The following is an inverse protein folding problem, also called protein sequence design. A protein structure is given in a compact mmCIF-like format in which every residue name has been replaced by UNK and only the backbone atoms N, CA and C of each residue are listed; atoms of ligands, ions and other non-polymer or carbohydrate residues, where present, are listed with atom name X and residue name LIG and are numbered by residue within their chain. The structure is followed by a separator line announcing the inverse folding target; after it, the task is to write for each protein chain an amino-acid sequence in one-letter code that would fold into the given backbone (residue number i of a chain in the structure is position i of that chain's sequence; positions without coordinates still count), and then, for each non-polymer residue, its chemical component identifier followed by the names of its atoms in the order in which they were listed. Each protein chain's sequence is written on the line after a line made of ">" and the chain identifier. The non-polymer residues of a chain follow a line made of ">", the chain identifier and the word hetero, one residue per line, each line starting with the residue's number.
data_IF_635875827783
#
_entry.id   IF_635875827783
#
_cell.length_a   1.000
_cell.length_b   1.000
_cell.length_c   1.000
_cell.angle_alpha   90.00
_cell.angle_beta   90.00
_cell.angle_gamma   90.00
#
_symmetry.space_group_name_H-M   'P 1'
#
loop_
_entity.id
_entity.type
_entity.pdbx_description
1 polymer ?
#
# COMPACT_ATOMS: atom_id res chain seq x y z
N UNK A 1 -10.08 -24.19 -3.74
CA UNK A 1 -9.04 -23.73 -3.00
C UNK A 1 -7.70 -24.14 -3.70
N UNK A 2 -7.43 -22.43 -4.14
CA UNK A 2 -6.10 -21.95 -4.61
C UNK A 2 -5.40 -21.35 -3.64
N UNK A 3 -4.36 -22.67 -3.50
CA UNK A 3 -3.07 -22.27 -2.80
C UNK A 3 -2.58 -21.19 -3.24
N UNK A 4 -2.53 -19.83 -2.59
CA UNK A 4 -1.53 -18.58 -2.75
C UNK A 4 -0.41 -19.22 -2.23
N UNK A 5 0.85 -18.67 -3.12
CA UNK A 5 2.56 -19.12 -2.92
C UNK A 5 2.67 -18.23 -2.43
N UNK A 6 3.54 -18.13 -1.18
CA UNK A 6 3.71 -16.92 -0.48
C UNK A 6 4.81 -16.77 -1.51
N UNK A 7 5.14 -15.77 -2.17
CA UNK A 7 6.13 -15.39 -2.88
C UNK A 7 7.08 -14.73 -2.06
N UNK A 8 7.96 -14.99 -1.39
CA UNK A 8 9.45 -14.33 -0.43
C UNK A 8 9.73 -13.67 -1.21
N UNK A 9 9.85 -12.32 -0.74
CA UNK A 9 11.04 -11.11 -1.68
C UNK A 9 12.26 -11.68 -0.74
N UNK A 10 13.01 -11.63 -1.95
CA UNK A 10 14.82 -11.65 -1.50
C UNK A 10 15.23 -10.79 -1.88
N UNK A 11 15.92 -10.62 -0.52
CA UNK A 11 16.32 -9.41 -0.54
C UNK A 11 18.38 -9.74 0.04
N UNK A 12 19.13 -9.09 -1.38
CA UNK A 12 20.73 -9.22 -1.25
C UNK A 12 21.29 -7.95 -0.82
N UNK A 13 21.80 -8.23 0.00
CA UNK A 13 22.73 -7.41 0.99
C UNK A 13 24.19 -7.67 0.99
N UNK A 14 24.62 -6.66 -0.18
CA UNK A 14 26.04 -6.77 -0.01
C UNK A 14 26.81 -6.33 0.79
N UNK A 15 27.58 -6.83 1.96
CA UNK A 15 28.66 -6.51 3.00
C UNK A 15 30.09 -6.85 1.97
N UNK A 16 30.75 -5.91 2.58
CA UNK A 16 32.18 -5.99 2.63
C UNK A 16 32.60 -5.69 3.79
N UNK A 17 33.46 -7.04 4.36
CA UNK A 17 34.33 -7.12 5.40
C UNK A 17 35.87 -6.92 5.05
N UNK A 18 36.52 -6.30 5.97
CA UNK A 18 37.77 -5.76 5.69
C UNK A 18 38.51 -6.32 5.33
N UNK A 19 38.85 -7.73 4.76
CA UNK A 19 39.59 -8.63 3.98
C UNK A 19 39.46 -8.78 2.44
N UNK A 20 38.19 -8.05 2.32
CA UNK A 20 38.12 -8.20 0.45
C UNK A 20 37.38 -8.94 0.11
N UNK A 21 36.52 -10.20 0.91
CA UNK A 21 35.81 -10.87 0.51
C UNK A 21 34.21 -10.48 0.68
N UNK A 22 33.69 -10.87 -0.76
CA UNK A 22 32.26 -10.32 -0.88
C UNK A 22 31.38 -11.52 -0.71
N UNK A 23 31.29 -11.24 0.64
CA UNK A 23 29.58 -12.26 1.33
C UNK A 23 28.60 -11.71 0.79
N UNK A 24 28.04 -12.48 -0.65
CA UNK A 24 26.41 -12.56 -0.65
C UNK A 24 25.95 -12.81 0.56
N UNK A 25 25.38 -12.29 0.71
CA UNK A 25 24.17 -13.09 2.19
C UNK A 25 22.76 -12.96 1.39
N UNK A 26 22.24 -13.98 1.27
CA UNK A 26 20.83 -13.66 0.88
C UNK A 26 19.58 -14.25 2.06
N UNK A 27 19.20 -13.10 2.18
CA UNK A 27 17.86 -12.95 3.51
C UNK A 27 16.56 -12.64 2.71
N UNK A 28 15.69 -13.73 3.13
CA UNK A 28 14.37 -13.98 2.76
C UNK A 28 13.75 -13.15 3.70
N UNK A 29 13.46 -12.02 3.47
CA UNK A 29 12.50 -11.15 4.31
C UNK A 29 11.09 -11.10 4.31
N UNK A 30 10.50 -11.04 5.14
CA UNK A 30 9.02 -10.97 5.34
C UNK A 30 8.52 -9.44 4.89
N UNK A 31 7.48 -9.52 4.54
CA UNK A 31 6.81 -8.48 4.05
C UNK A 31 6.90 -7.25 5.65
N UNK A 32 6.23 -7.65 6.88
CA UNK A 32 7.04 -7.23 7.95
C UNK A 32 8.04 -6.42 8.00
N UNK A 33 9.21 -7.06 7.46
CA UNK A 33 10.76 -6.48 7.70
C UNK A 33 10.87 -5.92 6.84
N UNK A 34 10.82 -5.70 5.46
CA UNK A 34 11.05 -4.41 4.50
C UNK A 34 10.14 -3.07 5.15
N UNK A 35 8.93 -3.00 5.58
CA UNK A 35 7.86 -2.04 6.32
C UNK A 35 8.87 -1.15 7.48
N UNK A 36 10.05 -2.12 8.40
CA UNK A 36 10.81 -1.17 9.35
C UNK A 36 11.57 -0.50 8.67
N UNK A 37 12.16 -0.34 7.23
CA UNK A 37 13.29 0.62 7.15
C UNK A 37 12.85 1.99 6.65
N UNK A 38 12.79 2.95 7.30
CA UNK A 38 12.46 4.41 7.01
C UNK A 38 13.16 4.91 5.82
N UNK A 39 12.61 6.09 5.27
CA UNK A 39 12.98 6.37 4.10
C UNK A 39 14.48 7.42 4.51
N UNK A 40 14.77 7.29 5.03
CA UNK A 40 15.76 8.57 5.48
C UNK A 40 17.11 7.31 5.85
N UNK A 41 17.21 6.72 6.40
CA UNK A 41 18.39 5.88 6.80
C UNK A 41 18.07 4.71 5.37
N UNK A 42 17.31 4.59 4.97
CA UNK A 42 17.78 3.89 3.00
C UNK A 42 18.27 5.22 2.27
N UNK A 43 17.52 6.04 2.47
CA UNK A 43 18.34 7.39 1.20
C UNK A 43 19.74 7.55 1.68
N UNK A 44 20.31 7.48 2.79
CA UNK A 44 21.54 7.39 3.34
C UNK A 44 22.32 6.30 3.11
N UNK A 45 22.02 4.88 3.70
CA UNK A 45 23.07 3.99 3.08
C UNK A 45 23.13 4.21 2.10
N UNK A 46 22.17 4.14 0.69
CA UNK A 46 22.21 4.15 -0.72
C UNK A 46 22.83 5.02 -1.48
N UNK A 47 23.09 6.45 -0.48
CA UNK A 47 24.14 7.06 -1.49
C UNK A 47 25.42 6.95 -0.43
N UNK A 48 25.46 6.37 0.28
CA UNK A 48 27.12 5.92 0.85
C UNK A 48 27.58 4.87 -0.12
N UNK A 49 26.22 3.94 -0.12
CA UNK A 49 27.06 3.04 -1.36
C UNK A 49 27.13 3.80 -2.69
N UNK A 50 26.43 4.68 -3.35
CA UNK A 50 26.86 4.83 -4.58
C UNK A 50 28.25 5.74 -4.79
N UNK A 51 28.06 6.53 -3.34
CA UNK A 51 29.88 7.08 -3.46
C UNK A 51 30.84 6.28 -3.42
N UNK A 52 30.55 5.16 -3.04
CA UNK A 52 31.32 3.98 -2.93
C UNK A 52 31.93 3.25 -3.97
N UNK A 53 30.62 2.86 -4.94
CA UNK A 53 30.73 2.53 -5.89
C UNK A 53 31.54 3.04 -7.53
N UNK A 54 31.02 4.67 -7.10
CA UNK A 54 31.57 5.28 -8.05
C UNK A 54 32.94 5.71 -8.20
N UNK A 55 33.63 5.38 -6.73
CA UNK A 55 35.14 5.47 -6.37
C UNK A 55 35.78 3.85 -6.54
N UNK A 56 35.31 2.70 -7.27
CA UNK A 56 36.13 1.37 -7.09
C UNK A 56 35.98 1.26 -8.72
N UNK A 57 37.37 0.35 -8.84
CA UNK A 57 37.67 0.06 -10.23
C UNK A 57 36.87 -0.50 -11.04
N UNK A 58 35.91 -1.40 -10.10
CA UNK A 58 34.98 -2.52 -10.40
C UNK A 58 33.74 -1.83 -10.54
N UNK A 59 33.59 -0.74 -10.87
CA UNK A 59 32.42 -0.10 -11.21
C UNK A 59 31.47 -0.54 -12.01
N UNK A 60 31.69 -1.52 -13.07
CA UNK A 60 30.90 -2.35 -14.48
C UNK A 60 30.16 -3.43 -13.61
N UNK A 61 30.84 -4.01 -13.12
CA UNK A 61 30.53 -5.58 -12.06
C UNK A 61 29.83 -5.15 -11.22
N UNK A 62 30.23 -4.26 -10.49
CA UNK A 62 29.14 -3.68 -9.50
C UNK A 62 27.83 -3.16 -9.35
N UNK A 63 27.52 -2.59 -11.02
CA UNK A 63 26.22 -1.89 -11.49
C UNK A 63 25.21 -2.79 -12.00
N UNK A 64 26.04 -3.87 -12.19
CA UNK A 64 25.08 -5.14 -13.09
C UNK A 64 24.65 -5.92 -11.67
N UNK A 65 25.11 -6.13 -10.27
CA UNK A 65 24.46 -6.45 -9.43
C UNK A 65 24.30 -5.50 -8.36
N UNK A 66 24.02 -4.18 -9.44
CA UNK A 66 22.77 -3.44 -8.25
C UNK A 66 21.63 -3.28 -8.52
N UNK A 67 21.15 -4.05 -6.87
CA UNK A 67 19.73 -4.79 -7.00
C UNK A 67 18.91 -4.26 -7.97
N UNK A 68 18.36 -5.21 -8.44
CA UNK A 68 16.68 -4.58 -9.26
C UNK A 68 15.77 -4.70 -8.13
N UNK A 69 15.46 -3.34 -7.72
CA UNK A 69 14.61 -3.40 -6.75
C UNK A 69 13.17 -4.21 -7.42
N UNK A 70 12.64 -4.77 -6.99
CA UNK A 70 11.13 -6.07 -7.47
C UNK A 70 10.19 -5.05 -7.74
N UNK A 71 9.92 -4.76 -8.93
CA UNK A 71 8.97 -3.78 -9.49
C UNK A 71 7.58 -3.65 -8.73
N UNK A 72 7.54 -5.06 -8.34
CA UNK A 72 6.23 -4.90 -7.19
C UNK A 72 6.38 -3.64 -5.92
N UNK A 73 7.84 -4.01 -5.37
CA UNK A 73 8.07 -3.32 -4.44
C UNK A 73 7.81 -1.23 -4.57
N UNK A 74 8.59 -1.09 -6.06
CA UNK A 74 8.13 0.37 -6.72
C UNK A 74 7.09 0.50 -6.63
N UNK A 75 5.97 -0.39 -7.42
CA UNK A 75 4.66 -0.27 -7.76
C UNK A 75 3.94 -0.13 -6.46
N UNK A 76 4.09 -0.70 -5.52
CA UNK A 76 3.53 -0.65 -3.95
C UNK A 76 3.61 0.39 -3.96
N UNK A 77 5.04 1.02 -3.63
CA UNK A 77 5.40 2.51 -3.08
C UNK A 77 4.79 3.55 -3.27
N UNK A 78 4.84 3.40 -5.12
CA UNK A 78 4.06 4.60 -6.03
C UNK A 78 2.29 4.73 -5.31
N UNK A 79 1.67 3.25 -5.33
CA UNK A 79 0.65 3.49 -4.78
C UNK A 79 0.26 4.06 -3.54
N UNK A 80 1.33 3.70 -2.57
CA UNK A 80 1.52 4.33 -1.17
C UNK A 80 1.39 6.01 -1.11
N UNK A 81 2.18 5.93 -2.01
CA UNK A 81 2.64 7.94 -1.95
C UNK A 81 1.08 8.55 -2.53
N UNK A 82 0.90 8.03 -3.43
CA UNK A 82 -0.78 8.18 -4.27
C UNK A 82 -1.75 8.45 -3.14
N UNK A 83 -1.93 7.22 -2.53
CA UNK A 83 -2.72 7.25 -1.53
C UNK A 83 -2.51 8.56 -0.12
N UNK A 84 -1.29 8.58 0.39
CA UNK A 84 -1.13 9.31 1.15
C UNK A 84 -0.63 11.00 0.50
N UNK A 85 -0.84 11.21 -0.62
CA UNK A 85 -1.37 12.46 -1.37
C UNK A 85 -2.10 12.58 -1.02
N UNK A 86 -3.68 11.78 -1.68
CA UNK A 86 -4.85 12.19 -1.58
C UNK A 86 -5.53 12.37 -0.52
N UNK A 87 -5.10 11.76 0.17
CA UNK A 87 -5.45 12.06 1.88
C UNK A 87 -4.99 13.78 2.67
N UNK A 88 -3.52 13.55 2.00
CA UNK A 88 -3.09 15.06 2.52
C UNK A 88 -3.40 16.45 1.80
N UNK A 89 -4.02 16.11 0.56
CA UNK A 89 -4.65 17.49 0.02
C UNK A 89 -6.03 17.93 1.01
N UNK A 90 -6.68 16.78 1.39
CA UNK A 90 -7.73 16.91 1.90
C UNK A 90 -7.84 16.89 3.33
N UNK A 91 -6.37 16.78 4.42
CA UNK A 91 -6.28 16.92 5.82
C UNK A 91 -6.44 15.81 6.53
N UNK A 92 -7.32 14.71 5.73
CA UNK A 92 -7.76 14.00 6.49
C UNK A 92 -6.34 13.00 7.43
N UNK A 93 -6.91 12.64 8.68
CA UNK A 93 -6.02 11.68 9.38
C UNK A 93 -5.44 10.53 9.07
N UNK A 94 -6.09 9.94 7.66
CA UNK A 94 -5.75 8.90 7.03
C UNK A 94 -4.60 8.64 6.29
N UNK A 95 -4.05 10.10 6.36
CA UNK A 95 -2.72 9.74 5.55
C UNK A 95 -1.67 8.95 5.98
N UNK A 96 -1.85 9.09 7.73
CA UNK A 96 -0.63 8.57 8.01
C UNK A 96 -0.67 6.62 7.09
N UNK A 97 -1.99 6.65 7.23
CA UNK A 97 -2.12 4.65 6.92
C UNK A 97 -2.27 4.57 5.99
N UNK A 98 -1.47 5.32 4.76
CA UNK A 98 -1.50 5.15 3.32
C UNK A 98 -0.87 3.51 2.64
N UNK A 99 0.21 3.48 3.63
CA UNK A 99 0.40 2.11 3.52
C UNK A 99 -0.37 0.63 3.82
N UNK A 100 -1.49 0.73 4.82
CA UNK A 100 -2.37 -0.38 5.11
C UNK A 100 -3.34 -0.52 4.18
N UNK A 101 -3.98 0.77 3.45
CA UNK A 101 -5.24 0.47 2.63
C UNK A 101 -3.92 -0.36 1.09
N UNK A 102 -2.85 -0.03 0.99
CA UNK A 102 -2.23 -0.87 -0.19
C UNK A 102 -2.11 -1.96 0.39
N UNK A 103 -1.42 -2.30 1.23
CA UNK A 103 -1.16 -3.91 1.90
C UNK A 103 -2.50 -5.07 2.24
N UNK A 104 -3.70 -3.80 2.37
CA UNK A 104 -4.98 -5.16 2.56
C UNK A 104 -5.61 -5.04 0.97
N UNK A 105 -5.52 -3.76 0.53
CA UNK A 105 -5.90 -4.06 -1.19
C UNK A 105 -5.12 -5.32 -1.86
N UNK A 106 -4.17 -5.22 -1.87
CA UNK A 106 -2.82 -6.56 -2.35
C UNK A 106 -3.81 -7.79 -1.36
N UNK A 107 -4.09 -7.66 -0.29
CA UNK A 107 -4.57 -9.07 0.26
C UNK A 107 -5.44 -9.48 0.01
N UNK A 108 -6.59 -8.70 -0.24
CA UNK A 108 -7.53 -9.23 -0.33
C UNK A 108 -8.16 -9.05 -1.71
N UNK A 109 -6.92 -8.25 -3.17
CA UNK A 109 -7.58 -8.72 -4.42
C UNK A 109 -8.41 -7.61 -4.83
N UNK A 110 -8.31 -6.46 -4.19
CA UNK A 110 -9.30 -5.49 -4.52
C UNK A 110 -8.69 -3.89 -5.18
N UNK A 111 -9.11 -2.78 -5.71
CA UNK A 111 -8.64 -2.37 -6.50
C UNK A 111 -7.83 -0.69 -4.96
N UNK A 112 -7.03 -0.56 -4.81
CA UNK A 112 -6.20 0.01 -4.14
C UNK A 112 -6.83 1.43 -3.24
N UNK A 113 -7.13 1.99 -5.03
CA UNK A 113 -7.90 3.26 -4.70
C UNK A 113 -9.39 2.97 -3.95
N UNK A 114 -10.14 2.40 -3.83
CA UNK A 114 -11.69 2.13 -3.77
C UNK A 114 -11.76 2.59 -2.06
N UNK A 115 -11.27 1.85 -1.50
CA UNK A 115 -11.47 1.61 0.27
C UNK A 115 -11.12 3.17 0.52
N UNK A 116 -10.14 3.77 -0.03
CA UNK A 116 -9.89 5.27 0.33
C UNK A 116 -10.81 6.43 0.03
N UNK A 117 -11.58 6.06 -1.13
CA UNK A 117 -12.27 6.83 -2.31
C UNK A 117 -13.76 6.77 -1.10
N UNK A 118 -14.17 5.64 -0.49
CA UNK A 118 -15.44 5.34 -0.39
C UNK A 118 -14.99 5.68 1.29
N UNK A 119 -14.31 6.34 2.05
CA UNK A 119 -14.11 6.78 3.10
C UNK A 119 -14.18 8.26 2.83
N UNK A 120 -13.85 8.84 1.85
CA UNK A 120 -14.22 10.35 1.70
C UNK A 120 -15.74 10.90 1.23
N UNK A 121 -16.31 9.70 1.00
CA UNK A 121 -17.92 9.71 0.45
C UNK A 121 -18.50 9.52 1.51
N UNK A 122 -18.11 9.02 2.78
CA UNK A 122 -19.02 8.76 3.62
C UNK A 122 -18.83 9.93 4.79
N UNK A 123 -17.56 10.25 5.14
CA UNK A 123 -17.02 10.86 6.62
C UNK A 123 -16.10 12.00 5.88
N UNK A 124 -15.72 12.10 4.67
CA UNK A 124 -15.00 13.13 4.70
C UNK A 124 -13.41 12.64 4.82
N UNK A 125 -13.03 11.41 4.51
CA UNK A 125 -11.94 10.55 4.96
C UNK A 125 -11.55 10.69 6.38
N UNK A 126 -12.83 10.08 7.39
CA UNK A 126 -12.49 10.37 8.58
C UNK A 126 -12.69 11.77 9.31
N UNK A 127 -12.50 12.94 8.93
CA UNK A 127 -13.11 14.11 9.66
C UNK A 127 -13.79 13.85 10.48
N UNK A 128 -14.80 13.34 9.81
CA UNK A 128 -16.75 13.67 10.43
C UNK A 128 -16.77 11.72 10.57
N UNK A 129 -17.08 11.74 11.86
CA UNK A 129 -17.14 10.02 12.34
C UNK A 129 -18.60 9.44 13.31
N UNK A 130 -19.57 9.21 13.07
CA UNK A 130 -20.49 8.88 13.36
C UNK A 130 -19.85 7.71 14.12
N UNK A 131 -19.43 7.03 14.22
CA UNK A 131 -18.80 5.78 15.59
C UNK A 131 -17.18 5.85 15.37
N UNK A 132 -15.91 5.43 16.42
CA UNK A 132 -15.01 5.46 16.37
C UNK A 132 -14.30 4.51 15.35
N UNK A 133 -13.56 5.74 14.52
CA UNK A 133 -12.26 5.22 13.59
C UNK A 133 -13.47 4.44 12.45
N UNK A 134 -14.53 4.79 12.49
CA UNK A 134 -15.24 4.03 11.37
C UNK A 134 -15.54 5.35 10.26
N UNK A 135 -14.51 4.83 9.09
CA UNK A 135 -14.81 6.63 8.06
C UNK A 135 -15.51 5.85 6.83
N UNK A 136 -16.46 4.77 6.94
CA UNK A 136 -16.62 3.98 5.32
C UNK A 136 -18.33 3.68 5.87
N UNK A 137 -19.16 3.98 7.07
CA UNK A 137 -20.05 3.55 7.66
C UNK A 137 -20.16 2.01 7.79
N UNK A 138 -19.03 1.15 7.63
CA UNK A 138 -19.66 0.08 7.66
C UNK A 138 -19.72 -0.60 8.99
N UNK A 139 -20.78 -1.85 8.60
CA UNK A 139 -21.45 -2.35 9.84
C UNK A 139 -21.99 -1.86 10.71
N UNK A 140 -22.33 -1.64 12.06
CA UNK A 140 -22.92 -1.17 13.28
C UNK A 140 -22.38 -0.65 14.15
N UNK A 141 -20.77 -0.94 14.00
CA UNK A 141 -20.26 -0.25 15.24
C UNK A 141 -18.50 0.33 14.99
N UNK A 142 -18.08 0.82 15.57
CA UNK A 142 -16.78 1.40 15.18
C UNK A 142 -16.02 0.32 15.55
N UNK A 143 -14.74 0.98 14.89
CA UNK A 143 -13.29 -0.51 14.84
C UNK A 143 -12.19 0.30 16.07
N UNK A 144 -11.59 -0.44 16.37
CA UNK A 144 -10.56 -0.44 17.63
C UNK A 144 -9.24 0.56 17.27
N UNK A 145 -8.85 1.07 15.77
CA UNK A 145 -8.09 1.79 15.64
C UNK A 145 -8.48 2.02 13.80
N UNK A 146 -7.53 2.62 13.30
CA UNK A 146 -7.94 3.24 11.66
C UNK A 146 -7.55 2.19 10.99
N UNK A 147 -6.40 1.24 11.30
CA UNK A 147 -5.96 0.34 10.57
C UNK A 147 -6.76 -1.28 11.04
N UNK A 148 -7.46 -1.33 11.65
CA UNK A 148 -8.37 -2.05 11.95
C UNK A 148 -9.63 -1.93 11.12
N UNK A 149 -10.21 -0.94 11.08
CA UNK A 149 -11.22 -0.28 10.21
C UNK A 149 -10.92 -0.52 8.85
N UNK A 150 -9.72 0.42 8.38
CA UNK A 150 -8.82 -0.57 7.02
C UNK A 150 -9.55 -2.12 6.37
N UNK A 151 -8.38 -2.62 7.42
CA UNK A 151 -8.30 -3.53 6.84
C UNK A 151 -9.50 -4.77 7.04
N UNK A 152 -10.47 -4.27 7.89
CA UNK A 152 -12.07 -4.86 7.99
C UNK A 152 -12.51 -4.54 6.71
N UNK A 153 -12.83 -3.70 6.49
CA UNK A 153 -13.40 -3.21 4.95
C UNK A 153 -13.15 -3.49 3.95
N UNK A 154 -11.58 -3.48 3.73
CA UNK A 154 -11.11 -4.24 2.74
C UNK A 154 -11.44 -5.86 2.73
N UNK A 155 -10.89 -6.53 3.57
CA UNK A 155 -12.07 -7.19 3.73
C UNK A 155 -13.51 -8.20 3.17
N UNK A 156 -14.30 -7.23 3.80
CA UNK A 156 -15.83 -7.29 3.50
C UNK A 156 -16.14 -6.35 1.98
N UNK A 157 -15.31 -6.03 1.41
CA UNK A 157 -15.09 -5.86 -0.31
C UNK A 157 -14.64 -6.41 -1.11
N UNK A 158 -13.37 -7.14 -0.44
CA UNK A 158 -12.81 -8.69 -1.08
C UNK A 158 -13.79 -9.61 -1.29
N UNK A 159 -14.72 -9.78 -0.46
CA UNK A 159 -16.00 -10.58 -0.58
C UNK A 159 -16.98 -10.37 -1.43
N UNK A 160 -16.91 -9.11 -1.63
CA UNK A 160 -17.91 -8.79 -3.16
C UNK A 160 -17.07 -8.65 -4.19
N UNK A 161 -16.22 -8.71 -4.52
CA UNK A 161 -15.03 -9.04 -5.61
C UNK A 161 -14.69 -10.56 -5.64
N UNK A 162 -15.49 -11.53 -5.14
CA UNK A 162 -15.24 -12.54 -5.14
C UNK A 162 -16.62 -13.58 -5.93
N UNK A 163 -17.64 -12.32 -5.74
CA UNK A 163 -18.89 -12.58 -6.56
C UNK A 163 -18.76 -12.10 -7.31
N UNK A 164 -17.85 -11.11 -8.41
CA UNK A 164 -18.05 -10.38 -9.43
C UNK A 164 -18.58 -8.87 -8.82
N UNK A 165 -18.55 -8.34 -7.77
CA UNK A 165 -18.92 -7.22 -7.63
C UNK A 165 -17.58 -6.81 -7.35
N UNK A 166 -16.93 -5.87 -8.55
CA UNK A 166 -15.98 -5.80 -8.56
C UNK A 166 -15.61 -3.84 -9.38
N UNK A 167 -16.93 -3.18 -9.37
CA UNK A 167 -17.14 -2.13 -9.75
C UNK A 167 -18.00 -1.47 -8.53
N UNK A 168 -17.62 0.09 -8.54
CA UNK A 168 -18.28 1.19 -7.69
C UNK A 168 -19.91 1.14 -7.93
N UNK A 169 -20.56 0.86 -9.07
CA UNK A 169 -21.90 0.50 -9.43
C UNK A 169 -22.24 -0.51 -9.03
N UNK A 170 -21.73 -1.52 -9.11
CA UNK A 170 -22.23 -3.10 -8.78
C UNK A 170 -21.90 -3.41 -7.09
N UNK A 171 -20.92 -3.04 -6.72
CA UNK A 171 -21.05 -2.27 -5.45
C UNK A 171 -22.01 -1.48 -4.41
N UNK A 172 -21.84 -0.44 -5.39
CA UNK A 172 -22.93 0.58 -4.24
C UNK A 172 -24.40 0.02 -4.32
N UNK A 173 -25.04 -1.40 -5.61
CA UNK A 173 -26.34 -1.83 -4.89
C UNK A 173 -26.30 -2.32 -3.86
N UNK A 174 -25.37 -2.72 -3.37
CA UNK A 174 -25.65 -3.62 -1.75
C UNK A 174 -24.64 -2.25 -0.59
N UNK A 175 -24.24 -1.84 -1.34
CA UNK A 175 -23.50 -0.98 -0.20
C UNK A 175 -24.79 0.46 0.02
N UNK A 176 -25.12 1.05 -0.89
CA UNK A 176 -25.79 2.13 -0.64
C UNK A 176 -27.22 1.97 -1.64
N UNK A 177 -27.71 1.02 -1.36
CA UNK A 177 -28.96 0.84 -2.54
C UNK A 177 -30.05 1.27 -2.80
N UNK A 178 -30.35 2.79 -1.86
CA UNK A 178 -31.19 3.95 -1.98
C UNK A 178 -30.81 5.17 -3.39
N UNK A 179 -29.20 5.06 -2.89
CA UNK A 179 -28.58 6.23 -4.15
C UNK A 179 -27.55 5.75 -5.04
N UNK A 180 -27.45 4.13 -5.07
CA UNK A 180 -26.40 3.32 -5.65
C UNK A 180 -25.61 4.27 -6.55
N UNK A 181 -26.32 4.57 -8.15
CA UNK A 181 -25.76 5.65 -8.83
C UNK A 181 -25.17 6.41 -8.43
N UNK A 182 -25.55 7.57 -7.40
CA UNK A 182 -24.82 9.02 -7.18
C UNK A 182 -23.86 8.39 -6.48
N UNK A 183 -24.16 7.62 -5.57
CA UNK A 183 -22.60 6.77 -4.55
C UNK A 183 -21.66 6.55 -5.81
N UNK A 184 -21.85 5.55 -6.86
CA UNK A 184 -21.25 5.23 -7.43
C UNK A 184 -20.40 5.72 -8.44
N UNK A 185 -21.29 7.03 -8.53
CA UNK A 185 -20.84 8.27 -9.36
C UNK A 185 -19.23 8.96 -8.70
N UNK A 186 -19.66 9.05 -7.60
CA UNK A 186 -18.48 9.60 -6.72
C UNK A 186 -17.80 8.86 -6.11
N UNK A 187 -18.05 7.90 -6.21
CA UNK A 187 -16.43 7.00 -5.35
C UNK A 187 -15.57 6.84 -6.96
N UNK A 188 -16.38 6.71 -7.97
CA UNK A 188 -15.90 6.62 -9.29
C UNK A 188 -14.56 7.58 -9.39
N UNK A 189 -15.36 8.79 -9.38
CA UNK A 189 -14.92 10.25 -9.45
C UNK A 189 -13.23 10.58 -8.80
N UNK A 190 -13.90 9.82 -7.19
CA UNK A 190 -12.21 10.06 -6.10
C UNK A 190 -11.42 9.19 -6.59
N UNK A 191 -11.95 7.95 -7.29
CA UNK A 191 -10.99 6.69 -7.86
C UNK A 191 -10.26 7.19 -8.45
N UNK A 192 -10.53 8.06 -9.23
CA UNK A 192 -9.37 8.85 -10.51
C UNK A 192 -8.74 9.81 -9.88
N UNK A 193 -8.90 10.26 -8.80
CA UNK A 193 -8.39 11.21 -8.71
C UNK A 193 -6.72 10.85 -7.17
N UNK A 194 -6.85 9.68 -6.84
CA UNK A 194 -5.52 9.05 -6.15
C UNK A 194 -4.78 8.43 -7.31
N UNK A 195 -3.76 9.62 -7.77
CA UNK A 195 -2.81 9.19 -8.23
C UNK A 195 -2.55 10.50 -9.34
N UNK A 196 -3.39 11.05 -9.21
CA UNK A 196 -3.33 12.76 -9.85
C UNK A 196 -2.34 13.88 -9.58
#
# INVERSE_FOLDING_TARGET
>A
MKTYNKKNVLAIFTGILGTGLILNTVYELTPKEIVGIDNVTFQREYKQDQEYIDNTPQKETILESAVAIDPVVIENQRKIDNIRKFFEKRNSPLAKYAEEFVYAANEYGIDYRLVAAISIVESSGGLINFRPYNAWGWGKSGFKNWKDGIWSVSKGLGNYYAKGLDTPYEIGRVYCPPSSSEWARKVSSLMKQVGE
#
